data_IF_326945182062
#
_entry.id   IF_326945182062
#
_cell.length_a   1.000
_cell.length_b   1.000
_cell.length_c   1.000
_cell.angle_alpha   90.00
_cell.angle_beta   90.00
_cell.angle_gamma   90.00
#
_symmetry.space_group_name_H-M   'P 1'
#
loop_
_entity.id
_entity.type
_entity.pdbx_description
1 polymer ?
#
# COMPACT_ATOMS: atom_id res chain seq x y z
N UNK A 1 -18.23 4.57 0.36
CA UNK A 1 -16.53 3.87 -0.63
C UNK A 1 -15.52 4.25 -0.09
N UNK A 2 -14.43 3.37 0.31
CA UNK A 2 -13.19 3.80 0.47
C UNK A 2 -12.13 3.98 -0.76
N UNK A 3 -11.91 4.75 -0.98
CA UNK A 3 -10.69 5.48 -2.30
C UNK A 3 -9.47 4.78 -1.68
N UNK A 4 -8.42 4.91 -2.90
CA UNK A 4 -7.18 4.36 -2.28
C UNK A 4 -5.62 5.50 -3.41
N UNK A 5 -4.95 6.25 -2.93
CA UNK A 5 -3.89 6.51 -4.05
C UNK A 5 -2.74 5.71 -3.22
N UNK A 6 -2.17 5.40 -4.91
CA UNK A 6 -0.90 5.28 -4.96
C UNK A 6 -0.14 6.38 -4.25
N UNK A 7 1.16 6.07 -2.80
CA UNK A 7 1.89 6.95 -2.19
C UNK A 7 3.36 6.32 -2.65
N UNK A 8 3.93 5.19 -2.77
CA UNK A 8 5.31 4.64 -2.92
C UNK A 8 4.93 3.42 -3.87
N UNK A 9 5.92 3.28 -4.83
CA UNK A 9 6.72 1.85 -5.17
C UNK A 9 7.93 1.47 -4.06
N UNK A 10 8.15 0.36 -3.71
CA UNK A 10 9.50 0.05 -3.31
C UNK A 10 10.15 -1.11 -3.84
N UNK A 11 10.92 -0.91 -4.64
CA UNK A 11 12.10 -1.69 -5.25
C UNK A 11 13.25 -1.73 -4.82
N UNK A 12 13.72 -1.37 -3.78
CA UNK A 12 14.62 -0.97 -2.80
C UNK A 12 15.24 -2.58 -2.19
N UNK A 13 15.80 -3.20 -2.22
CA UNK A 13 16.11 -4.75 -1.14
C UNK A 13 16.07 -5.00 -0.26
N UNK A 14 16.75 -3.34 0.82
CA UNK A 14 16.72 -3.39 2.10
C UNK A 14 15.61 -3.04 2.51
N UNK A 15 14.73 -1.98 1.91
CA UNK A 15 13.40 -2.23 2.82
C UNK A 15 12.12 -2.99 2.59
N UNK A 16 12.75 -3.50 1.24
CA UNK A 16 11.96 -4.80 1.22
C UNK A 16 12.03 -6.45 1.81
N UNK A 17 13.59 -6.01 2.15
CA UNK A 17 13.71 -7.05 3.19
C UNK A 17 13.61 -6.81 4.39
N UNK A 18 13.33 -5.67 4.96
CA UNK A 18 13.08 -5.27 6.52
C UNK A 18 11.49 -5.47 6.69
N UNK A 19 10.99 -4.60 5.23
CA UNK A 19 9.26 -5.33 5.47
C UNK A 19 9.00 -6.73 5.47
N UNK A 20 9.53 -7.16 4.76
CA UNK A 20 9.51 -8.96 4.76
C UNK A 20 9.46 -9.43 6.29
N UNK A 21 10.85 -9.09 6.72
CA UNK A 21 11.00 -9.27 8.21
C UNK A 21 9.86 -8.99 9.16
N UNK A 22 9.47 -7.77 9.17
CA UNK A 22 8.30 -7.30 9.68
C UNK A 22 6.99 -7.93 10.03
N UNK A 23 7.05 -8.06 8.71
CA UNK A 23 5.43 -8.56 8.38
C UNK A 23 5.28 -10.12 8.64
N UNK A 24 6.49 -10.78 9.09
CA UNK A 24 6.44 -12.29 9.47
C UNK A 24 6.06 -12.13 10.73
N UNK A 25 6.22 -10.72 11.65
CA UNK A 25 6.13 -11.03 13.17
C UNK A 25 5.13 -10.16 13.74
N UNK A 26 4.70 -8.69 13.06
CA UNK A 26 3.81 -8.05 13.11
C UNK A 26 3.31 -7.40 11.64
N UNK A 27 2.30 -7.70 11.01
CA UNK A 27 1.69 -6.99 9.81
C UNK A 27 1.78 -5.44 9.96
N UNK A 28 1.30 -4.91 10.92
CA UNK A 28 0.71 -3.73 11.22
C UNK A 28 2.40 -3.12 11.60
N UNK A 29 3.37 -3.44 11.77
CA UNK A 29 4.83 -2.51 12.42
C UNK A 29 5.37 -2.52 10.53
N UNK A 30 5.14 -3.64 10.13
CA UNK A 30 5.44 -3.49 8.62
C UNK A 30 4.96 -2.45 7.67
N UNK A 31 3.50 -2.19 8.08
CA UNK A 31 2.66 -1.12 7.38
C UNK A 31 3.34 0.10 7.89
N UNK A 32 3.74 -0.10 9.23
CA UNK A 32 3.97 1.50 9.75
C UNK A 32 5.69 1.80 9.32
N UNK A 33 6.23 0.85 8.97
CA UNK A 33 7.49 0.97 8.26
C UNK A 33 7.61 1.36 6.78
N UNK A 34 6.75 1.57 6.26
CA UNK A 34 6.37 1.92 4.48
C UNK A 34 5.83 2.96 4.71
N UNK A 35 4.60 3.34 6.05
CA UNK A 35 4.31 4.70 6.20
C UNK A 35 5.08 5.90 6.50
N UNK A 36 6.44 5.65 6.60
CA UNK A 36 7.30 6.50 6.97
C UNK A 36 7.63 7.52 5.92
N UNK A 37 7.30 6.92 4.85
CA UNK A 37 7.21 8.02 3.06
C UNK A 37 6.37 8.68 3.02
N UNK A 38 5.20 8.45 3.64
CA UNK A 38 4.01 9.33 3.63
C UNK A 38 4.36 10.38 3.75
N UNK A 39 5.06 11.47 2.89
CA UNK A 39 5.26 12.62 2.97
C UNK A 39 4.26 13.69 3.38
N UNK A 40 2.79 13.18 2.62
CA UNK A 40 1.96 14.61 2.58
C UNK A 40 1.18 14.48 1.06
N UNK A 41 2.78 14.46 -0.11
CA UNK A 41 2.36 14.36 -0.90
C UNK A 41 1.79 13.26 -1.92
N UNK A 42 1.09 13.51 -2.62
CA UNK A 42 0.41 12.57 -3.66
C UNK A 42 1.41 12.65 -4.93
N UNK A 43 1.57 10.89 -5.04
CA UNK A 43 2.22 10.51 -6.32
C UNK A 43 1.36 9.83 -6.95
N UNK A 44 -0.02 9.67 -7.01
CA UNK A 44 -0.84 9.14 -7.89
C UNK A 44 -2.16 10.39 -8.36
N UNK A 45 -2.58 10.79 -9.28
CA UNK A 45 -3.72 11.52 -9.95
C UNK A 45 -4.33 10.99 -9.32
N UNK A 46 -4.65 10.05 -9.78
CA UNK A 46 -6.62 8.81 -9.74
C UNK A 46 -6.53 8.27 -8.09
N UNK A 47 -7.80 8.47 -7.62
CA UNK A 47 -8.18 7.49 -7.16
C UNK A 47 -8.29 6.00 -7.43
N UNK A 48 -8.33 5.31 -6.96
CA UNK A 48 -8.28 3.81 -7.20
C UNK A 48 -9.22 3.04 -6.32
N UNK A 49 -10.29 2.41 -7.03
CA UNK A 49 -10.60 1.19 -5.56
C UNK A 49 -9.75 0.52 -5.27
N UNK A 50 -10.61 -0.44 -4.08
CA UNK A 50 -9.94 -1.92 -3.58
C UNK A 50 -10.35 -2.92 -4.78
N UNK A 51 -11.09 -2.60 -5.80
CA UNK A 51 -11.52 -3.75 -6.91
C UNK A 51 -10.54 -3.45 -7.87
N UNK A 52 -10.15 -2.16 -8.24
CA UNK A 52 -8.95 -1.48 -9.53
C UNK A 52 -7.64 -2.10 -8.64
N UNK A 53 -7.49 -2.00 -7.74
CA UNK A 53 -5.53 -2.31 -7.64
C UNK A 53 -5.66 -3.32 -7.49
N UNK A 54 -6.38 -4.82 -7.20
CA UNK A 54 -6.49 -5.70 -7.30
C UNK A 54 -6.83 -6.81 -8.90
N UNK A 55 -6.84 -5.53 -9.60
CA UNK A 55 -7.26 -6.14 -10.92
C UNK A 55 -5.99 -7.00 -11.78
N UNK A 56 -6.72 -8.02 -12.31
CA UNK A 56 -5.44 -9.14 -13.40
C UNK A 56 -4.22 -8.75 -12.63
N UNK A 57 -4.06 -8.74 -11.06
CA UNK A 57 -2.87 -9.22 -10.58
C UNK A 57 -3.02 -10.69 -10.03
N UNK A 58 -2.06 -11.78 -10.15
CA UNK A 58 -1.64 -13.39 -9.87
C UNK A 58 -0.63 -13.44 -8.72
N UNK A 59 -1.38 -14.39 -7.83
CA UNK A 59 -0.19 -14.63 -6.13
C UNK A 59 0.45 -13.45 -5.79
N UNK A 60 -0.85 -12.01 -5.52
CA UNK A 60 -0.42 -11.24 -4.66
C UNK A 60 -0.46 -11.60 -2.72
N UNK A 61 0.11 -10.84 -2.08
CA UNK A 61 0.28 -10.67 -1.22
C UNK A 61 -0.16 -9.29 -0.44
N UNK A 62 -1.21 -9.11 0.63
CA UNK A 62 -1.56 -7.84 1.13
C UNK A 62 -1.50 -7.33 2.47
N UNK A 63 -1.02 -6.55 2.99
CA UNK A 63 -1.59 -5.97 4.85
C UNK A 63 -2.06 -4.73 4.55
N UNK A 64 -3.09 -4.28 5.47
CA UNK A 64 -4.34 -3.08 5.04
C UNK A 64 -4.48 -2.78 7.21
N UNK A 65 -4.17 -1.78 7.14
CA UNK A 65 -4.90 -0.94 7.93
C UNK A 65 -6.04 0.02 7.73
N UNK A 66 -6.33 1.02 9.01
CA UNK A 66 -6.71 2.01 8.64
C UNK A 66 -6.79 3.03 8.14
N UNK A 67 -5.25 3.58 7.64
CA UNK A 67 -4.95 4.66 6.41
C UNK A 67 -4.74 3.95 5.92
N UNK A 68 -3.94 2.60 5.29
CA UNK A 68 -2.81 2.00 4.63
C UNK A 68 -3.17 0.77 3.87
N UNK A 69 -2.83 0.31 2.61
CA UNK A 69 -2.51 -1.09 1.68
C UNK A 69 -1.49 -0.85 1.33
N UNK A 70 -0.69 -2.07 1.92
CA UNK A 70 1.04 -2.46 1.09
C UNK A 70 0.35 -3.90 0.24
N UNK A 71 0.75 -3.87 -0.83
CA UNK A 71 0.35 -4.95 -1.94
C UNK A 71 1.69 -5.46 -2.38
N UNK A 72 1.93 -6.85 -2.60
CA UNK A 72 3.41 -6.82 -3.23
C UNK A 72 3.06 -8.90 -4.22
N UNK A 73 3.86 -8.92 -4.64
CA UNK A 73 3.79 -10.46 -5.23
C UNK A 73 4.75 -11.43 -4.67
N UNK A 74 4.24 -12.86 -4.48
CA UNK A 74 4.87 -13.90 -4.23
C UNK A 74 6.66 -14.02 -5.05
N UNK A 75 7.78 -13.68 -3.94
CA UNK A 75 8.64 -14.03 -5.47
C UNK A 75 9.29 -12.58 -5.29
N UNK A 76 8.97 -11.56 -4.25
CA UNK A 76 9.02 -10.35 -4.17
C UNK A 76 10.03 -9.59 -5.09
N UNK A 77 10.09 -8.82 -5.80
CA UNK A 77 10.87 -7.84 -6.48
C UNK A 77 10.19 -6.35 -6.28
N UNK A 78 9.06 -5.78 -5.72
CA UNK A 78 8.61 -4.55 -4.92
C UNK A 78 7.27 -4.86 -4.26
N UNK A 79 7.46 -3.98 -3.37
CA UNK A 79 5.78 -3.42 -2.61
C UNK A 79 5.34 -2.34 -3.02
N UNK A 80 4.27 -2.08 -3.03
CA UNK A 80 3.62 -1.15 -3.68
C UNK A 80 2.93 -0.48 -2.39
N UNK A 81 2.94 1.00 -1.94
CA UNK A 81 2.08 1.41 -0.63
C UNK A 81 0.96 2.61 -1.16
N UNK A 82 -0.36 2.22 -0.85
CA UNK A 82 -1.62 2.95 -0.94
C UNK A 82 -2.12 3.55 0.44
N UNK A 83 -2.47 4.96 0.28
CA UNK A 83 -2.79 5.71 1.13
C UNK A 83 -4.33 5.25 0.96
N UNK A 84 -5.11 5.24 2.39
CA UNK A 84 -6.54 4.84 2.50
C UNK A 84 -7.44 6.27 2.23
N UNK A 85 -7.82 6.64 1.26
CA UNK A 85 -8.33 8.27 1.15
C UNK A 85 -10.16 8.20 1.97
N UNK A 86 -10.21 8.84 3.04
CA UNK A 86 -11.63 8.74 3.61
C UNK A 86 -12.79 9.38 2.00
N UNK A 87 -13.78 8.50 1.70
CA UNK A 87 -14.65 9.26 0.66
C UNK A 87 -14.99 10.34 0.89
N UNK A 88 -14.54 11.24 -0.12
CA UNK A 88 -15.48 12.54 -0.26
C UNK A 88 -16.46 12.09 -0.49
N UNK A 89 -17.44 12.14 0.28
CA UNK A 89 -18.82 12.86 -0.06
C UNK A 89 -18.80 14.01 -0.84
N UNK A 90 -19.00 13.72 -1.89
CA UNK A 90 -19.22 14.89 -3.17
C UNK A 90 -20.79 15.72 -2.16
N UNK A 91 -20.26 16.83 -1.68
CA UNK A 91 -21.21 17.54 -1.59
C UNK A 91 -22.23 17.48 -2.97
N UNK A 92 -23.26 17.41 -2.29
CA UNK A 92 -23.95 17.91 -3.47
C UNK A 92 -24.40 19.60 -3.86
#
# INVERSE_FOLDING_TARGET
MVSYRELADFTDLDVIGCFMKLEKEDPFAALSYLAQWDYGEDIGEELMTRRQIFEGLAFTKYAEDSGYLALWQIGVEGITLYRKMAGIRKLP
#
